data_IF_541359502910
#
_entry.id   IF_541359502910
#
_cell.length_a   1.000
_cell.length_b   1.000
_cell.length_c   1.000
_cell.angle_alpha   90.00
_cell.angle_beta   90.00
_cell.angle_gamma   90.00
#
_symmetry.space_group_name_H-M   'P 1'
#
loop_
_entity.id
_entity.type
_entity.pdbx_description
1 polymer ?
#
# COMPACT_ATOMS: atom_id res chain seq x y z
N UNK A 1 -10.59 -30.12 5.54
CA UNK A 1 -11.00 -28.54 5.15
C UNK A 1 -12.42 -29.07 5.96
N UNK A 2 -12.30 -28.20 7.25
CA UNK A 2 -13.59 -27.89 8.04
C UNK A 2 -13.01 -26.86 8.48
N UNK A 3 -13.43 -25.49 7.73
CA UNK A 3 -13.33 -24.38 8.26
C UNK A 3 -15.00 -24.58 8.72
N UNK A 4 -15.12 -23.88 10.04
CA UNK A 4 -16.12 -23.58 10.97
C UNK A 4 -17.09 -22.73 9.65
N UNK A 5 -18.38 -23.03 9.58
CA UNK A 5 -19.08 -22.21 8.68
C UNK A 5 -19.17 -20.39 8.89
N UNK A 6 -18.93 -20.03 10.26
CA UNK A 6 -18.64 -18.92 11.27
C UNK A 6 -17.63 -17.99 10.15
N UNK A 7 -16.60 -18.84 10.68
CA UNK A 7 -15.51 -18.29 9.78
C UNK A 7 -15.39 -17.61 8.61
N UNK A 8 -15.93 -18.73 7.61
CA UNK A 8 -16.10 -18.59 6.10
C UNK A 8 -16.87 -17.16 6.09
N UNK A 9 -17.99 -16.95 7.02
CA UNK A 9 -18.52 -15.70 6.73
C UNK A 9 -18.08 -14.37 7.42
N UNK A 10 -17.21 -14.88 8.72
CA UNK A 10 -17.28 -13.72 9.49
C UNK A 10 -16.03 -12.74 8.50
N UNK A 11 -14.87 -13.78 7.81
CA UNK A 11 -13.78 -13.09 7.29
C UNK A 11 -13.82 -12.04 6.09
N UNK A 12 -14.76 -12.44 5.22
CA UNK A 12 -15.30 -11.76 4.31
C UNK A 12 -15.61 -10.36 4.78
N UNK A 13 -16.93 -11.01 5.44
CA UNK A 13 -17.86 -9.46 6.19
C UNK A 13 -16.68 -8.38 6.60
N UNK A 14 -15.61 -9.36 7.81
CA UNK A 14 -14.78 -8.33 8.19
C UNK A 14 -13.97 -7.06 7.33
N UNK A 15 -13.51 -8.43 6.55
CA UNK A 15 -12.64 -7.53 5.02
C UNK A 15 -13.75 -6.36 4.36
N UNK A 16 -14.68 -6.77 4.18
CA UNK A 16 -15.79 -6.04 3.22
C UNK A 16 -16.01 -4.54 4.43
N UNK A 17 -15.98 -4.58 5.91
CA UNK A 17 -16.09 -3.48 6.48
C UNK A 17 -14.88 -2.78 6.72
N UNK A 18 -13.91 -3.20 6.59
CA UNK A 18 -12.89 -2.76 6.49
C UNK A 18 -11.94 -1.49 5.03
N UNK A 19 -13.03 -2.38 3.86
CA UNK A 19 -12.36 -1.82 2.43
C UNK A 19 -13.63 -0.91 2.25
N UNK A 20 -14.52 -0.96 2.55
CA UNK A 20 -15.68 0.22 3.13
C UNK A 20 -15.10 1.44 4.18
N UNK A 21 -14.66 1.40 5.28
CA UNK A 21 -13.84 2.02 5.85
C UNK A 21 -13.33 3.18 5.55
N UNK A 22 -12.21 2.11 4.36
CA UNK A 22 -11.11 2.86 3.52
C UNK A 22 -11.86 4.01 2.07
N UNK A 23 -12.68 3.33 1.84
CA UNK A 23 -13.47 3.82 1.00
C UNK A 23 -14.25 5.05 1.26
N UNK A 24 -14.85 5.13 2.50
CA UNK A 24 -14.98 6.41 3.49
C UNK A 24 -14.47 6.98 3.37
N UNK A 25 -13.21 6.81 3.89
CA UNK A 25 -11.63 7.64 4.40
C UNK A 25 -11.54 8.56 3.43
N UNK A 26 -11.53 7.98 2.12
CA UNK A 26 -10.92 8.74 0.77
C UNK A 26 -11.84 9.97 0.60
N UNK A 27 -11.23 10.83 0.78
CA UNK A 27 -11.46 11.98 0.35
C UNK A 27 -11.54 13.14 -0.84
N UNK A 28 -12.55 13.50 -1.31
CA UNK A 28 -12.44 14.28 -2.62
C UNK A 28 -11.12 14.69 -2.93
N UNK A 29 -10.38 15.36 -2.35
CA UNK A 29 -8.97 15.66 -2.38
C UNK A 29 -7.76 14.69 -2.72
N UNK A 30 -8.69 13.69 -2.49
CA UNK A 30 -7.58 12.59 -2.49
C UNK A 30 -7.32 12.06 -4.47
N UNK A 31 -8.71 12.15 -4.80
CA UNK A 31 -9.03 11.53 -6.26
C UNK A 31 -8.61 12.56 -7.18
N UNK A 32 -8.74 14.51 -6.48
CA UNK A 32 -8.22 15.69 -7.21
C UNK A 32 -6.99 15.24 -7.30
N UNK A 33 -5.96 14.75 -6.45
CA UNK A 33 -4.49 14.62 -6.11
C UNK A 33 -3.75 13.88 -7.36
N UNK A 34 -4.65 12.80 -7.60
CA UNK A 34 -4.55 11.49 -8.02
C UNK A 34 -4.45 11.80 -9.48
N UNK A 35 -5.65 12.63 -10.25
CA UNK A 35 -5.99 13.54 -11.50
C UNK A 35 -4.83 14.59 -11.77
N UNK A 36 -4.29 15.57 -10.78
CA UNK A 36 -3.78 16.27 -10.84
C UNK A 36 -2.31 15.85 -11.14
N UNK A 37 -1.42 14.89 -10.41
CA UNK A 37 -0.16 14.41 -10.36
C UNK A 37 -0.13 13.22 -10.85
N UNK A 38 -0.92 12.61 -12.09
CA UNK A 38 -0.62 11.11 -12.56
C UNK A 38 0.35 10.21 -12.65
N UNK A 39 1.53 11.39 -13.42
CA UNK A 39 2.93 10.56 -13.04
C UNK A 39 3.23 9.57 -12.40
N UNK A 40 3.32 10.39 -11.03
CA UNK A 40 4.15 9.61 -9.70
C UNK A 40 3.42 8.69 -9.40
N UNK A 41 1.72 8.59 -9.28
CA UNK A 41 0.85 7.40 -8.81
C UNK A 41 0.82 6.59 -10.06
N UNK A 42 1.64 6.39 -11.15
CA UNK A 42 1.26 5.74 -12.49
C UNK A 42 2.49 4.92 -12.54
N UNK A 43 3.79 5.48 -11.84
CA UNK A 43 5.20 5.01 -11.75
C UNK A 43 5.39 3.96 -10.72
N UNK A 44 4.33 4.43 -9.59
CA UNK A 44 4.47 3.60 -8.30
C UNK A 44 3.37 2.78 -8.25
N UNK A 45 2.24 2.67 -8.96
CA UNK A 45 1.20 1.63 -9.43
C UNK A 45 2.44 0.75 -10.30
N UNK A 46 2.99 0.86 -11.36
CA UNK A 46 3.44 0.44 -12.41
C UNK A 46 4.73 -0.88 -11.40
N UNK A 47 5.57 -0.01 -10.61
CA UNK A 47 6.40 -0.90 -9.64
C UNK A 47 5.98 -1.69 -9.21
N UNK A 48 4.38 -1.16 -8.39
CA UNK A 48 3.98 -2.18 -7.46
C UNK A 48 3.67 -3.77 -7.98
N UNK A 49 2.78 -3.27 -9.29
CA UNK A 49 2.29 -4.03 -9.56
C UNK A 49 2.95 -5.58 -10.83
N UNK A 50 4.22 -4.54 -11.30
CA UNK A 50 5.38 -4.94 -12.04
C UNK A 50 6.51 -6.12 -11.11
N UNK A 51 7.58 -4.96 -10.63
CA UNK A 51 8.45 -4.83 -10.07
C UNK A 51 8.28 -6.28 -8.99
N UNK A 52 7.40 -5.75 -7.66
CA UNK A 52 7.19 -6.38 -6.79
C UNK A 52 6.55 -8.04 -7.20
N UNK A 53 5.73 -7.97 -7.94
CA UNK A 53 5.43 -9.70 -8.72
C UNK A 53 6.65 -10.16 -8.46
N UNK A 54 7.01 -9.66 -9.51
CA UNK A 54 8.74 -10.25 -10.65
C UNK A 54 9.57 -10.72 -9.79
N UNK A 55 9.90 -9.74 -8.26
CA UNK A 55 10.81 -9.69 -7.81
C UNK A 55 10.41 -11.15 -6.54
N UNK A 56 9.03 -11.47 -6.65
CA UNK A 56 8.66 -12.95 -5.81
C UNK A 56 8.77 -13.91 -6.36
N UNK A 57 8.47 -13.53 -7.79
CA UNK A 57 8.49 -14.95 -8.83
C UNK A 57 10.27 -15.10 -8.78
N UNK A 58 11.31 -14.59 -9.26
CA UNK A 58 12.48 -14.41 -9.03
C UNK A 58 12.89 -15.10 -7.62
N UNK A 59 12.28 -14.94 -6.48
CA UNK A 59 12.69 -15.22 -5.37
C UNK A 59 12.04 -16.92 -5.39
N UNK A 60 11.39 -17.15 -5.56
CA UNK A 60 10.22 -18.55 -5.54
C UNK A 60 11.37 -19.42 -7.03
N UNK A 61 11.30 -19.22 -7.70
CA UNK A 61 11.91 -19.50 -8.94
C UNK A 61 13.37 -20.40 -8.16
N UNK A 62 14.34 -18.86 -7.58
CA UNK A 62 15.57 -19.62 -6.54
C UNK A 62 15.18 -20.31 -5.85
N UNK A 63 14.41 -20.58 -5.45
CA UNK A 63 14.11 -21.28 -3.72
C UNK A 63 13.53 -22.66 -3.81
N UNK A 64 13.00 -22.90 -5.67
CA UNK A 64 12.59 -24.71 -5.31
C UNK A 64 11.58 -24.66 -4.79
N UNK A 65 10.47 -23.45 -4.14
CA UNK A 65 9.52 -23.50 -3.35
C UNK A 65 8.22 -24.46 -4.17
N UNK A 66 7.57 -25.22 -3.06
CA UNK A 66 5.71 -25.79 -4.13
C UNK A 66 5.22 -24.60 -4.36
N UNK A 67 4.59 -24.86 -5.52
CA UNK A 67 4.06 -24.19 -6.69
C UNK A 67 2.84 -23.21 -5.62
N UNK A 68 2.24 -24.27 -4.77
CA UNK A 68 1.66 -23.39 -4.02
C UNK A 68 1.68 -22.41 -2.74
N UNK A 69 3.05 -22.70 -2.75
CA UNK A 69 3.07 -21.44 -1.70
C UNK A 69 3.81 -20.17 -2.35
N UNK A 70 4.23 -20.53 -3.59
CA UNK A 70 4.71 -19.17 -4.68
C UNK A 70 3.81 -18.24 -5.29
N UNK A 71 2.26 -18.82 -5.34
CA UNK A 71 1.11 -18.46 -6.02
C UNK A 71 0.38 -17.57 -4.64
N UNK A 72 0.60 -18.00 -3.04
CA UNK A 72 -0.11 -17.81 -1.86
C UNK A 72 0.85 -16.37 -1.91
N UNK A 73 2.32 -16.17 -2.31
CA UNK A 73 3.00 -15.09 -1.94
C UNK A 73 3.14 -14.03 -2.88
N UNK A 74 2.60 -14.15 -4.14
CA UNK A 74 2.02 -13.60 -5.22
C UNK A 74 0.88 -12.76 -5.27
N UNK A 75 -0.59 -13.38 -4.77
CA UNK A 75 -1.75 -12.92 -4.88
C UNK A 75 -1.49 -11.90 -3.97
N UNK A 76 -0.61 -11.18 -2.93
CA UNK A 76 -0.81 -10.60 -2.09
C UNK A 76 -0.07 -9.29 -2.64
N UNK A 77 1.22 -9.61 -3.11
CA UNK A 77 1.89 -8.70 -3.99
C UNK A 77 1.41 -7.80 -5.25
N UNK A 78 0.03 -8.71 -6.28
CA UNK A 78 -0.56 -8.11 -6.48
C UNK A 78 -1.62 -6.96 -6.71
N UNK A 79 -2.06 -7.15 -5.25
CA UNK A 79 -3.11 -6.72 -4.80
C UNK A 79 -2.41 -4.75 -4.41
N UNK A 80 -2.64 -3.48 -5.16
CA UNK A 80 -2.62 -2.61 -4.10
C UNK A 80 -2.57 -2.40 -2.99
N UNK A 81 -1.52 -2.62 -2.03
CA UNK A 81 -1.60 -2.04 -0.63
C UNK A 81 -1.48 -0.70 -0.07
N UNK A 82 -2.13 0.49 -0.75
CA UNK A 82 -2.20 1.96 -1.16
C UNK A 82 -2.23 2.57 0.47
N UNK A 83 -3.00 1.83 1.87
CA UNK A 83 -3.28 2.33 2.96
C UNK A 83 -1.62 2.73 3.63
N UNK A 84 -0.54 1.70 3.45
CA UNK A 84 0.67 1.63 4.35
C UNK A 84 1.41 2.61 3.51
N UNK A 85 1.38 2.60 2.48
CA UNK A 85 2.22 3.84 2.10
C UNK A 85 1.94 5.49 2.52
N UNK A 86 0.68 5.84 2.42
CA UNK A 86 0.37 6.89 3.01
C UNK A 86 0.67 7.17 4.53
N UNK A 87 0.54 6.21 5.53
CA UNK A 87 1.01 6.14 6.71
C UNK A 87 2.37 6.06 6.63
N UNK A 88 3.13 5.64 5.88
CA UNK A 88 4.70 6.04 6.17
C UNK A 88 5.21 7.43 5.78
N UNK A 89 4.84 7.50 4.31
CA UNK A 89 4.63 8.97 4.04
C UNK A 89 4.24 9.89 5.32
N UNK A 90 3.00 9.68 6.14
CA UNK A 90 2.82 10.87 7.17
C UNK A 90 3.78 10.59 8.38
N UNK A 91 4.57 9.10 8.09
CA UNK A 91 5.50 9.35 10.20
C UNK A 91 6.77 9.43 9.51
N UNK A 92 6.90 9.67 8.15
CA UNK A 92 8.21 9.58 7.63
C UNK A 92 8.56 11.67 8.02
N UNK A 93 7.16 12.20 7.46
CA UNK A 93 6.92 13.85 7.44
C UNK A 93 6.63 14.03 8.84
N UNK A 94 6.14 13.31 10.35
CA UNK A 94 6.18 13.19 11.43
C UNK A 94 7.44 12.90 12.15
N UNK A 95 8.50 12.52 11.50
CA UNK A 95 9.89 11.97 12.32
C UNK A 95 10.57 13.16 11.78
N UNK A 96 10.63 13.62 10.56
CA UNK A 96 11.37 14.50 10.05
C UNK A 96 11.23 15.67 10.89
N UNK A 97 10.06 16.01 11.56
CA UNK A 97 9.60 17.03 12.33
C UNK A 97 9.99 16.83 13.67
N UNK A 98 10.23 15.81 14.24
CA UNK A 98 10.26 14.98 15.39
C UNK A 98 12.03 15.10 16.55
N UNK A 99 12.81 15.79 15.44
CA UNK A 99 13.99 16.44 16.55
C UNK A 99 14.68 17.73 16.13
N UNK A 100 14.34 18.76 16.45
CA UNK A 100 15.34 19.80 17.03
C UNK A 100 14.58 20.60 17.20
N UNK A 101 14.79 21.06 18.78
CA UNK A 101 14.65 22.91 19.25
C UNK A 101 15.89 23.72 18.51
N UNK A 102 15.78 24.80 18.46
CA UNK A 102 16.91 25.88 17.81
C UNK A 102 17.27 25.81 16.45
N UNK A 103 16.59 26.88 15.41
CA UNK A 103 17.67 27.40 14.51
C UNK A 103 16.83 27.00 13.00
N UNK A 104 16.16 27.92 12.70
CA UNK A 104 15.86 28.34 11.06
C UNK A 104 15.70 27.51 10.55
N UNK A 105 14.55 26.80 9.74
CA UNK A 105 14.58 26.15 8.74
C UNK A 105 13.55 27.58 7.73
N UNK A 106 13.96 27.81 6.51
CA UNK A 106 13.21 28.77 5.82
C UNK A 106 11.91 28.25 5.31
N UNK A 107 10.79 28.35 4.91
CA UNK A 107 9.14 28.56 4.49
C UNK A 107 9.72 28.82 3.31
N UNK A 108 10.09 28.21 2.48
CA UNK A 108 10.24 28.85 0.78
C UNK A 108 9.91 27.68 -0.21
N UNK A 109 9.03 27.79 -0.48
CA UNK A 109 8.65 27.12 -2.32
C UNK A 109 8.73 26.08 -2.76
N UNK A 110 8.30 24.60 -2.59
CA UNK A 110 8.21 24.17 -3.99
C UNK A 110 7.06 22.95 -4.02
N UNK A 111 5.64 22.89 -4.25
CA UNK A 111 4.70 22.63 -4.92
C UNK A 111 4.16 23.24 -5.47
N UNK A 112 4.50 23.63 -6.83
CA UNK A 112 3.20 23.99 -7.83
C UNK A 112 2.92 23.25 -8.55
#
# INVERSE_FOLDING_TARGET
MTASPWLSVFLPLALGIIMLGLGLSLTLADFARVVTYPKPVLIGLFCQLLLLPAACFFMVQASGLAPALAVGMILPAASPGGTSANLYSRLAIALALSPQHHGDVPRKGCFG
#
